data_IF_883123323320
#
_entry.id   IF_883123323320
#
_cell.length_a   1.000
_cell.length_b   1.000
_cell.length_c   1.000
_cell.angle_alpha   90.00
_cell.angle_beta   90.00
_cell.angle_gamma   90.00
#
_symmetry.space_group_name_H-M   'P 1'
#
loop_
_entity.id
_entity.type
_entity.pdbx_description
1 polymer ?
#
# COMPACT_ATOMS: atom_id res chain seq x y z
N UNK A 1 11.35 7.56 10.56
CA UNK A 1 12.16 8.56 11.03
C UNK A 1 13.43 7.87 10.47
N UNK A 2 13.15 7.33 8.66
CA UNK A 2 14.25 6.83 8.37
C UNK A 2 15.03 7.72 7.60
N UNK A 3 14.75 8.99 7.24
CA UNK A 3 15.08 9.80 6.28
C UNK A 3 16.30 10.69 7.35
N UNK A 4 15.97 10.97 8.41
CA UNK A 4 16.74 12.04 8.91
C UNK A 4 18.09 11.05 9.41
N UNK A 5 18.55 9.92 9.14
CA UNK A 5 19.54 9.06 9.22
C UNK A 5 20.19 9.28 7.89
N UNK A 6 20.22 9.63 6.91
CA UNK A 6 20.65 9.59 6.06
C UNK A 6 20.73 8.39 5.28
N UNK A 7 19.54 7.28 5.52
CA UNK A 7 19.09 6.86 4.72
C UNK A 7 18.15 7.10 3.91
N UNK A 8 18.20 6.76 2.62
CA UNK A 8 16.94 7.05 1.56
C UNK A 8 16.19 5.78 1.86
N UNK A 9 14.81 5.92 2.32
CA UNK A 9 13.72 4.74 1.99
C UNK A 9 12.95 4.89 0.78
N UNK A 10 13.44 4.04 -0.32
CA UNK A 10 13.03 4.06 -1.75
C UNK A 10 11.43 3.37 -1.44
N UNK A 11 10.35 3.85 -2.55
CA UNK A 11 9.31 3.58 -2.10
C UNK A 11 8.48 1.85 -2.83
N UNK A 12 9.66 1.27 -3.17
CA UNK A 12 9.50 -0.09 -3.36
C UNK A 12 9.97 -0.90 -2.00
N UNK A 13 10.78 0.01 -1.29
CA UNK A 13 10.92 -0.85 0.08
C UNK A 13 10.38 -0.46 0.91
N UNK A 14 9.16 0.47 1.35
CA UNK A 14 8.63 1.26 1.60
C UNK A 14 7.04 -0.03 1.50
N UNK A 15 7.01 -0.17 0.03
CA UNK A 15 5.81 -0.98 -0.47
C UNK A 15 5.68 -2.83 0.18
N UNK A 16 7.50 -2.57 -0.03
CA UNK A 16 7.66 -4.28 0.68
C UNK A 16 7.72 -4.48 1.92
N UNK A 17 8.19 -3.29 2.66
CA UNK A 17 8.10 -3.71 4.42
C UNK A 17 6.32 -3.46 4.80
N UNK A 18 5.56 -2.56 4.07
CA UNK A 18 4.20 -2.85 4.47
C UNK A 18 3.28 -4.29 4.05
N UNK A 19 4.32 -4.73 3.34
CA UNK A 19 2.99 -6.32 2.43
C UNK A 19 4.13 -7.27 2.67
N UNK A 20 5.04 -7.79 2.14
CA UNK A 20 5.59 -9.41 2.36
C UNK A 20 6.48 -9.07 3.25
N UNK A 21 7.77 -8.13 3.10
CA UNK A 21 8.36 -8.04 4.16
C UNK A 21 7.57 -8.02 5.55
N UNK A 22 6.77 -7.01 5.82
CA UNK A 22 5.98 -7.76 7.01
C UNK A 22 5.24 -8.81 7.44
N UNK A 23 5.25 -9.61 6.49
CA UNK A 23 4.64 -11.00 6.78
C UNK A 23 5.47 -12.01 6.92
N UNK A 24 6.79 -11.45 6.17
CA UNK A 24 8.55 -12.44 6.63
C UNK A 24 8.39 -12.15 7.88
N UNK A 25 8.83 -10.85 8.48
CA UNK A 25 9.06 -10.68 9.61
C UNK A 25 8.00 -11.49 10.99
N UNK A 26 7.26 -11.89 10.65
CA UNK A 26 6.06 -12.92 11.31
C UNK A 26 5.73 -14.22 11.06
N UNK A 27 6.67 -14.35 9.94
CA UNK A 27 6.75 -16.08 9.59
C UNK A 27 4.96 -16.02 8.67
N UNK A 28 5.01 -15.24 8.47
CA UNK A 28 3.54 -15.52 7.73
C UNK A 28 3.96 -15.40 6.39
N UNK A 29 4.57 -15.34 5.81
CA UNK A 29 4.18 -14.80 4.47
C UNK A 29 4.45 -16.15 3.17
N UNK A 30 4.24 -17.23 3.86
CA UNK A 30 3.63 -18.52 3.06
C UNK A 30 2.00 -18.32 3.15
N UNK A 31 1.67 -17.54 3.41
CA UNK A 31 -0.20 -17.08 4.14
C UNK A 31 -0.16 -15.98 3.25
N UNK A 32 0.30 -14.87 3.62
CA UNK A 32 -0.17 -14.06 3.18
C UNK A 32 0.83 -12.62 2.58
N UNK A 33 0.84 -11.60 2.31
CA UNK A 33 1.57 -10.40 1.89
C UNK A 33 1.95 -10.32 0.10
N UNK A 34 1.42 -11.16 -0.67
CA UNK A 34 1.02 -11.15 -1.90
C UNK A 34 0.07 -11.86 -2.79
N UNK A 35 -0.24 -11.89 -4.06
CA UNK A 35 -0.73 -12.33 -5.39
C UNK A 35 -0.70 -13.92 -5.25
N UNK A 36 0.01 -14.52 -4.70
CA UNK A 36 0.18 -15.96 -5.49
C UNK A 36 -0.96 -16.63 -4.95
N UNK A 37 -1.48 -17.57 -6.15
CA UNK A 37 -1.70 -18.56 -5.72
C UNK A 37 -2.17 -19.60 -4.67
N UNK A 38 -2.89 -19.75 -3.97
CA UNK A 38 -2.93 -20.77 -2.56
C UNK A 38 -2.35 -19.90 -1.34
N UNK A 39 -2.38 -18.22 -1.11
CA UNK A 39 -2.63 -17.78 -0.60
C UNK A 39 -3.84 -16.89 0.04
N UNK A 40 -4.35 -16.90 1.50
CA UNK A 40 -5.38 -16.04 1.65
C UNK A 40 -5.29 -14.40 0.86
N UNK A 41 -6.95 -14.53 0.79
CA UNK A 41 -7.44 -13.82 0.28
C UNK A 41 -7.47 -12.33 1.01
N UNK A 42 -6.69 -12.00 1.88
CA UNK A 42 -6.32 -10.19 2.25
C UNK A 42 -5.74 -8.85 1.85
N UNK A 43 -6.18 -8.18 1.32
CA UNK A 43 -6.34 -6.94 0.32
C UNK A 43 -6.69 -5.83 0.39
N UNK A 44 -6.31 -4.59 -0.43
CA UNK A 44 -6.96 -3.33 0.29
C UNK A 44 -7.21 -2.94 -1.43
N UNK A 45 -7.80 -2.43 -1.68
CA UNK A 45 -8.16 -1.30 -2.85
C UNK A 45 -8.08 -0.09 -2.16
N UNK A 46 -7.12 0.63 -3.47
CA UNK A 46 -7.01 1.73 -2.56
C UNK A 46 -7.39 3.23 -3.55
N UNK A 47 -7.60 4.18 -3.37
CA UNK A 47 -8.08 5.23 -4.22
C UNK A 47 -6.81 6.19 -4.41
N UNK A 48 -6.47 6.64 -5.49
CA UNK A 48 -5.05 7.49 -4.99
C UNK A 48 -5.78 8.69 -5.28
N UNK A 49 -6.96 9.06 -5.91
CA UNK A 49 -7.66 9.91 -5.93
C UNK A 49 -8.61 10.97 -4.87
N UNK A 50 -8.40 10.07 -3.60
CA UNK A 50 -9.38 10.38 -2.32
C UNK A 50 -9.14 12.01 -2.04
N UNK A 51 -8.28 13.20 -2.57
CA UNK A 51 -8.24 14.65 -1.85
C UNK A 51 -7.57 15.16 -3.42
N UNK A 52 -7.93 16.50 -3.12
CA UNK A 52 -7.66 17.06 -4.37
C UNK A 52 -6.28 17.22 -4.58
N UNK A 53 -5.08 17.13 -3.36
CA UNK A 53 -3.33 17.47 -3.91
C UNK A 53 -3.02 16.20 -4.14
N UNK A 54 -3.93 15.08 -3.66
CA UNK A 54 -3.52 13.51 -3.61
C UNK A 54 -3.91 13.28 -5.14
N UNK A 55 -4.78 13.15 -5.76
CA UNK A 55 -5.35 13.07 -7.49
C UNK A 55 -4.46 14.28 -8.34
N UNK A 56 -3.92 15.53 -8.13
CA UNK A 56 -3.68 16.16 -8.63
C UNK A 56 -1.97 15.94 -9.13
N UNK A 57 -1.10 15.01 -7.70
CA UNK A 57 -0.18 14.75 -7.83
C UNK A 57 0.13 13.51 -8.48
N UNK A 58 -1.20 12.43 -8.30
CA UNK A 58 -0.94 11.04 -9.23
C UNK A 58 -1.12 11.17 -10.56
N UNK A 59 -2.20 11.92 -10.60
CA UNK A 59 -2.04 12.31 -12.24
C UNK A 59 -0.94 13.07 -13.11
N UNK A 60 -0.34 13.77 -12.22
CA UNK A 60 1.52 13.99 -12.90
C UNK A 60 2.49 13.53 -12.54
N UNK A 61 1.83 11.62 -11.92
CA UNK A 61 2.89 10.88 -12.08
C UNK A 61 2.70 9.74 -12.78
N UNK A 62 4.16 9.74 -13.53
CA UNK A 62 3.94 8.76 -14.86
C UNK A 62 4.47 7.40 -14.47
N UNK A 63 5.58 7.15 -13.35
CA UNK A 63 6.04 5.99 -13.18
C UNK A 63 5.57 5.29 -11.97
N UNK A 64 5.56 3.90 -12.09
CA UNK A 64 5.24 3.30 -10.79
C UNK A 64 5.49 3.67 -9.54
N UNK A 65 7.17 4.24 -9.41
CA UNK A 65 7.86 4.81 -8.01
C UNK A 65 7.06 5.90 -7.82
N UNK A 66 6.76 7.08 -8.68
CA UNK A 66 6.46 8.11 -8.48
C UNK A 66 4.53 7.98 -7.86
N UNK A 67 3.72 7.33 -8.51
CA UNK A 67 2.32 6.58 -7.94
C UNK A 67 2.69 5.96 -6.28
N UNK A 68 3.44 5.41 -6.23
CA UNK A 68 3.76 4.67 -4.85
C UNK A 68 4.51 5.63 -3.90
N UNK A 69 5.23 6.60 -4.43
CA UNK A 69 5.69 7.74 -3.84
C UNK A 69 4.46 8.95 -3.27
N UNK A 70 3.20 9.19 -4.28
CA UNK A 70 2.59 9.76 -3.74
C UNK A 70 1.52 9.32 -2.83
N UNK A 71 1.21 8.21 -2.63
CA UNK A 71 0.49 6.81 -1.72
C UNK A 71 1.33 7.12 -0.88
N UNK A 72 2.15 6.50 -0.70
CA UNK A 72 2.75 6.93 0.91
C UNK A 72 3.29 8.02 1.65
N UNK A 73 3.19 9.12 0.96
CA UNK A 73 3.54 10.44 1.60
C UNK A 73 2.11 11.39 1.54
N UNK A 74 0.90 11.05 0.53
CA UNK A 74 -0.27 12.14 0.81
C UNK A 74 -1.83 11.23 1.62
N UNK A 75 -1.31 9.59 1.02
CA UNK A 75 -2.33 8.51 1.38
C UNK A 75 -2.59 8.73 3.28
N UNK A 76 -3.89 8.52 3.52
CA UNK A 76 -4.29 8.64 5.20
C UNK A 76 -5.28 7.26 4.82
N UNK A 77 -6.66 7.65 5.64
CA UNK A 77 -7.55 6.52 5.82
C UNK A 77 -8.96 6.97 4.84
N UNK A 78 -8.86 7.91 4.03
CA UNK A 78 -9.71 8.29 2.83
C UNK A 78 -8.38 7.61 2.04
N UNK A 79 -8.79 7.08 0.67
CA UNK A 79 -7.51 6.08 0.18
C UNK A 79 -7.50 4.84 0.34
N UNK A 80 -8.06 4.40 1.22
CA UNK A 80 -8.60 2.98 1.58
C UNK A 80 -10.20 2.91 1.07
N UNK A 81 -10.33 2.21 0.05
CA UNK A 81 -11.64 2.82 -0.67
C UNK A 81 -12.31 1.41 0.02
N UNK A 82 -11.88 -0.56 -0.26
CA UNK A 82 -12.44 -1.56 0.37
C UNK A 82 -11.45 -2.13 0.56
N UNK A 83 -11.75 -2.77 1.87
CA UNK A 83 -10.83 -3.96 2.75
C UNK A 83 -11.16 -5.26 2.66
N UNK A 84 -10.81 -6.32 2.29
CA UNK A 84 -11.09 -7.42 2.19
C UNK A 84 -9.86 -8.49 3.20
N UNK A 85 -10.67 -9.43 3.65
CA UNK A 85 -10.26 -10.34 4.77
C UNK A 85 -10.86 -11.73 4.46
N UNK A 86 -10.10 -12.83 3.89
CA UNK A 86 -10.60 -13.88 3.94
C UNK A 86 -11.12 -13.97 2.68
N UNK A 87 -11.03 -13.19 1.22
CA UNK A 87 -11.27 -13.08 0.28
C UNK A 87 -12.90 -12.04 0.20
N UNK A 88 -13.62 -11.77 1.51
CA UNK A 88 -15.14 -11.32 2.33
C UNK A 88 -14.33 -9.96 2.16
N UNK A 89 -15.44 -8.90 1.37
CA UNK A 89 -15.61 -7.15 2.23
C UNK A 89 -15.74 -7.10 3.66
N UNK A 90 -14.99 -6.35 3.82
CA UNK A 90 -15.28 -6.40 5.54
C UNK A 90 -15.32 -4.77 6.09
N UNK A 91 -14.81 -3.97 5.06
CA UNK A 91 -15.08 -2.71 4.86
C UNK A 91 -15.15 -1.94 3.77
N UNK A 92 -16.13 -1.09 3.69
CA UNK A 92 -15.85 0.14 2.51
C UNK A 92 -16.10 1.38 3.20
N UNK A 93 -15.23 1.95 2.22
CA UNK A 93 -15.20 3.68 2.36
C UNK A 93 -16.50 4.55 1.72
N UNK A 94 -18.00 4.65 2.32
CA UNK A 94 -18.75 5.57 1.89
C UNK A 94 -18.62 6.75 1.25
#
# INVERSE_FOLDING_TARGET
MLQLQGYRLSAYEAFYLATLGGAKSLGLDDLIGNFLPGKEADFVVMEPTATPLQQLRYDNSVSLVDKLFVMMTLGDDRSIYRTYVDGRLVYERN
#
